data_IF_028275206041
#
_entry.id   IF_028275206041
#
_cell.length_a   1.000
_cell.length_b   1.000
_cell.length_c   1.000
_cell.angle_alpha   90.00
_cell.angle_beta   90.00
_cell.angle_gamma   90.00
#
_symmetry.space_group_name_H-M   'P 1'
#
loop_
_entity.id
_entity.type
_entity.pdbx_description
1 polymer ?
#
# COMPACT_ATOMS: atom_id res chain seq x y z
N UNK A 1 -20.71 35.12 32.56
CA UNK A 1 -20.89 36.21 31.36
C UNK A 1 -21.53 35.65 29.58
N UNK A 2 -22.58 35.15 29.86
CA UNK A 2 -22.87 34.87 28.74
C UNK A 2 -23.24 35.30 27.87
N UNK A 3 -22.59 35.65 25.94
CA UNK A 3 -23.66 36.25 25.45
C UNK A 3 -23.66 35.13 24.26
N UNK A 4 -25.15 35.10 23.97
CA UNK A 4 -25.59 34.06 22.54
C UNK A 4 -25.72 35.37 21.78
N UNK A 5 -25.25 35.06 20.54
CA UNK A 5 -25.44 36.04 19.29
C UNK A 5 -26.75 35.27 18.68
N UNK A 6 -27.41 35.88 18.09
CA UNK A 6 -28.17 35.68 17.23
C UNK A 6 -28.27 34.82 15.89
N UNK A 7 -29.12 33.98 15.41
CA UNK A 7 -29.30 33.65 13.92
C UNK A 7 -29.45 34.71 13.42
N UNK A 8 -29.62 34.99 11.76
CA UNK A 8 -30.58 35.79 10.98
C UNK A 8 -30.17 34.30 9.65
N UNK A 9 -31.36 34.23 9.38
CA UNK A 9 -31.59 33.89 7.86
C UNK A 9 -32.47 34.62 7.16
N UNK A 10 -32.01 34.88 5.71
CA UNK A 10 -32.63 35.49 4.68
C UNK A 10 -32.66 34.54 3.72
N UNK A 11 -33.78 34.14 3.08
CA UNK A 11 -34.45 33.80 2.02
C UNK A 11 -34.37 34.51 0.97
N UNK A 12 -34.32 34.30 -0.35
CA UNK A 12 -34.54 34.84 -1.38
C UNK A 12 -34.74 34.07 -2.65
N UNK A 13 -35.84 33.92 -3.50
CA UNK A 13 -36.58 33.51 -3.93
C UNK A 13 -36.68 34.38 -5.32
N UNK A 14 -36.15 33.21 -6.71
CA UNK A 14 -36.10 34.08 -8.00
C UNK A 14 -36.12 32.55 -8.92
N UNK A 15 -37.83 32.92 -9.33
CA UNK A 15 -38.03 32.33 -10.73
C UNK A 15 -38.16 33.48 -11.28
N UNK A 16 -37.59 33.34 -13.12
CA UNK A 16 -38.29 33.96 -14.05
C UNK A 16 -38.48 32.67 -15.25
N UNK A 17 -39.30 32.49 -15.36
CA UNK A 17 -39.83 31.75 -16.95
C UNK A 17 -39.79 33.03 -17.88
N UNK A 18 -39.28 32.52 -19.39
CA UNK A 18 -39.52 33.54 -20.14
C UNK A 18 -38.77 32.96 -21.82
N UNK A 19 -39.97 32.25 -22.42
CA UNK A 19 -40.09 31.49 -23.66
C UNK A 19 -40.50 33.19 -24.69
N UNK A 20 -39.46 32.70 -25.88
CA UNK A 20 -39.43 33.47 -26.78
C UNK A 20 -39.28 33.23 -28.26
N UNK A 21 -40.14 31.60 -28.49
CA UNK A 21 -40.05 32.26 -30.41
C UNK A 21 -38.63 32.92 -31.00
N UNK A 22 -38.71 31.49 -32.04
CA UNK A 22 -37.79 31.86 -33.26
C UNK A 22 -38.09 33.10 -34.13
N UNK A 23 -36.92 33.44 -35.30
CA UNK A 23 -37.48 33.30 -36.38
C UNK A 23 -36.27 32.31 -37.05
N UNK A 24 -36.28 31.65 -37.97
CA UNK A 24 -35.59 31.10 -39.59
C UNK A 24 -34.95 32.38 -40.01
N UNK A 25 -34.03 31.87 -40.16
CA UNK A 25 -32.73 32.44 -41.66
C UNK A 25 -31.91 31.35 -42.20
N UNK A 26 -32.65 30.77 -43.26
CA UNK A 26 -31.61 29.66 -43.85
C UNK A 26 -30.67 30.18 -44.82
N UNK A 27 -29.79 29.54 -44.67
CA UNK A 27 -28.34 30.27 -45.43
C UNK A 27 -27.01 29.21 -45.95
N UNK A 28 -27.48 28.17 -46.55
CA UNK A 28 -26.90 27.04 -47.21
C UNK A 28 -25.43 26.80 -47.09
N UNK A 29 -25.57 25.57 -47.37
CA UNK A 29 -24.17 24.21 -47.83
C UNK A 29 -23.02 24.17 -46.65
N UNK A 30 -22.99 22.70 -47.17
CA UNK A 30 -21.55 21.95 -47.03
C UNK A 30 -20.50 22.37 -45.90
N UNK A 31 -20.51 21.50 -44.50
CA UNK A 31 -18.99 20.13 -44.92
C UNK A 31 -19.48 19.27 -43.65
N UNK A 32 -19.04 18.33 -44.16
CA UNK A 32 -18.94 16.74 -43.54
C UNK A 32 -18.51 16.43 -42.21
N UNK A 33 -19.46 16.58 -41.00
CA UNK A 33 -18.87 16.05 -39.59
C UNK A 33 -18.82 14.50 -39.70
N UNK A 34 -17.50 14.51 -39.82
CA UNK A 34 -17.56 12.74 -39.41
C UNK A 34 -17.12 13.13 -37.94
N UNK A 35 -18.68 12.42 -37.31
CA UNK A 35 -18.12 12.41 -35.30
C UNK A 35 -17.49 11.28 -35.71
N UNK A 36 -15.97 11.85 -35.34
CA UNK A 36 -14.80 10.67 -34.70
C UNK A 36 -15.42 10.73 -33.44
N UNK A 37 -16.02 9.58 -33.09
CA UNK A 37 -16.15 8.87 -31.69
C UNK A 37 -14.24 8.29 -31.60
N UNK A 38 -13.74 9.45 -30.95
CA UNK A 38 -12.49 9.05 -30.26
C UNK A 38 -12.24 7.62 -29.67
N UNK A 39 -12.70 6.40 -29.90
CA UNK A 39 -12.51 5.28 -29.16
C UNK A 39 -11.17 5.66 -27.89
N UNK A 40 -11.59 5.76 -27.27
CA UNK A 40 -10.85 6.00 -25.99
C UNK A 40 -10.10 4.46 -25.90
N UNK A 41 -8.63 4.37 -26.41
CA UNK A 41 -8.38 2.96 -26.21
C UNK A 41 -7.84 2.85 -24.96
N UNK A 42 -8.79 2.24 -24.26
CA UNK A 42 -8.59 1.50 -23.25
C UNK A 42 -7.18 0.54 -23.15
N UNK A 43 -6.42 1.11 -22.55
CA UNK A 43 -4.86 0.92 -22.86
C UNK A 43 -4.97 0.73 -20.95
N UNK A 44 -5.47 -1.30 -20.91
CA UNK A 44 -4.63 -1.94 -19.66
C UNK A 44 -4.53 -1.34 -18.18
N UNK A 45 -5.28 -0.37 -17.83
CA UNK A 45 -5.51 0.39 -16.18
C UNK A 45 -5.28 -0.39 -15.06
N UNK A 46 -4.04 -0.91 -14.69
CA UNK A 46 -4.25 -1.67 -13.75
C UNK A 46 -4.28 -0.89 -12.24
N UNK A 47 -5.22 -0.88 -11.24
CA UNK A 47 -5.12 -0.51 -9.88
C UNK A 47 -3.96 -1.34 -8.78
N UNK A 48 -3.36 -0.29 -8.47
CA UNK A 48 -2.13 -0.48 -7.16
C UNK A 48 -2.53 -0.02 -5.88
N UNK A 49 -2.21 -0.05 -4.93
CA UNK A 49 -2.18 0.24 -3.68
C UNK A 49 -0.67 0.94 -2.85
N UNK A 50 -1.00 1.79 -2.42
CA UNK A 50 0.47 2.76 -1.86
C UNK A 50 1.08 2.18 -0.65
N UNK A 51 1.93 1.56 -0.75
CA UNK A 51 2.60 0.59 0.74
C UNK A 51 3.74 1.58 1.28
N UNK A 52 3.95 3.12 1.25
CA UNK A 52 4.71 4.16 2.15
C UNK A 52 3.89 4.16 3.28
N UNK A 53 4.55 4.12 4.21
CA UNK A 53 3.77 4.30 5.53
C UNK A 53 3.80 6.03 5.65
N UNK A 54 4.19 6.79 5.33
CA UNK A 54 4.50 8.07 5.34
C UNK A 54 3.67 8.46 3.96
N UNK A 55 3.23 7.79 2.72
CA UNK A 55 2.96 8.50 2.04
C UNK A 55 4.10 8.36 0.88
N UNK A 56 3.20 8.40 -0.73
CA UNK A 56 4.00 8.04 -1.57
C UNK A 56 4.05 9.67 -2.28
N UNK A 57 4.98 10.29 -2.49
CA UNK A 57 5.33 11.27 -3.70
C UNK A 57 4.64 10.93 -4.73
N UNK A 58 3.61 12.08 -5.61
CA UNK A 58 3.55 12.11 -7.11
C UNK A 58 4.29 13.31 -7.66
N UNK A 59 4.93 12.95 -8.48
CA UNK A 59 5.60 14.27 -9.12
C UNK A 59 5.59 14.78 -10.49
N UNK A 60 5.94 15.44 -10.95
CA UNK A 60 6.01 16.04 -12.15
C UNK A 60 6.31 15.51 -13.59
N UNK A 61 7.60 14.87 -12.90
CA UNK A 61 8.11 14.22 -13.80
C UNK A 61 8.98 12.86 -13.89
N UNK A 62 9.32 12.06 -14.49
CA UNK A 62 10.26 10.80 -14.40
C UNK A 62 11.44 10.68 -13.51
N UNK A 63 11.50 11.28 -12.26
CA UNK A 63 12.38 11.71 -11.30
C UNK A 63 12.18 11.64 -10.21
N UNK A 64 13.03 11.32 -9.16
CA UNK A 64 12.66 11.15 -7.11
C UNK A 64 13.07 12.66 -7.19
N UNK A 65 13.59 13.52 -7.99
CA UNK A 65 14.08 15.28 -7.72
C UNK A 65 13.25 16.07 -8.04
N UNK A 66 12.27 15.92 -8.97
CA UNK A 66 11.11 16.69 -9.48
C UNK A 66 9.60 17.22 -8.50
N UNK A 67 9.46 18.62 -8.82
CA UNK A 67 8.16 19.25 -8.30
C UNK A 67 7.19 18.07 -7.59
N UNK A 68 6.92 18.00 -6.21
CA UNK A 68 6.11 17.12 -5.87
C UNK A 68 4.56 17.68 -5.93
N UNK A 69 4.06 17.16 -6.38
CA UNK A 69 2.42 17.11 -7.05
C UNK A 69 1.23 17.09 -5.89
N UNK A 70 1.66 15.96 -5.47
CA UNK A 70 0.92 15.60 -4.18
C UNK A 70 2.05 14.78 -3.53
N UNK A 71 0.96 14.38 -1.84
CA UNK A 71 1.18 12.90 -1.26
C UNK A 71 0.12 12.07 -1.63
N UNK A 72 0.32 10.96 -2.14
CA UNK A 72 -0.18 9.79 -1.79
C UNK A 72 -0.53 9.37 -0.70
N UNK A 73 -1.48 8.87 0.74
CA UNK A 73 -1.43 8.60 1.87
C UNK A 73 -1.45 6.99 1.35
N UNK A 74 -0.61 6.34 2.34
CA UNK A 74 -0.79 5.07 2.80
C UNK A 74 -2.12 4.02 2.65
N UNK A 75 -2.00 3.36 1.92
CA UNK A 75 -3.67 2.12 1.11
C UNK A 75 -4.13 2.76 0.40
N UNK A 76 -3.65 3.96 -0.28
CA UNK A 76 -4.60 4.89 -0.85
C UNK A 76 -4.18 4.02 -2.54
N UNK A 77 -5.45 3.98 -3.49
CA UNK A 77 -5.62 3.40 -5.09
C UNK A 77 -4.98 4.28 -5.88
N UNK A 78 -3.98 3.68 -6.86
CA UNK A 78 -3.54 4.48 -8.00
C UNK A 78 -3.68 3.76 -9.06
N UNK A 79 -4.20 4.48 -10.50
CA UNK A 79 -4.16 3.56 -11.64
C UNK A 79 -3.00 4.06 -12.07
N UNK A 80 -2.28 2.65 -12.67
CA UNK A 80 -1.20 2.62 -13.36
C UNK A 80 -1.24 2.38 -14.97
N UNK A 81 -0.34 3.37 -15.38
CA UNK A 81 -0.75 3.55 -16.71
C UNK A 81 0.95 2.73 -17.68
N UNK A 82 0.80 1.46 -18.24
CA UNK A 82 1.89 1.41 -19.17
C UNK A 82 2.67 2.50 -19.43
N UNK A 83 4.02 1.33 -19.13
CA UNK A 83 5.04 2.52 -20.08
C UNK A 83 5.97 1.43 -20.27
N UNK A 84 6.89 1.72 -21.68
CA UNK A 84 7.32 0.79 -22.74
C UNK A 84 9.39 0.55 -21.65
N UNK A 85 9.96 1.51 -20.94
CA UNK A 85 10.93 1.58 -20.88
C UNK A 85 11.10 2.52 -19.67
N UNK A 86 11.75 2.31 -18.03
CA UNK A 86 12.49 3.03 -17.80
C UNK A 86 13.72 2.80 -16.98
N UNK A 87 14.54 3.68 -16.84
CA UNK A 87 15.54 2.77 -15.85
C UNK A 87 15.07 2.82 -14.71
N UNK A 88 15.84 1.35 -13.80
CA UNK A 88 15.06 0.91 -12.78
C UNK A 88 16.08 1.42 -11.79
N UNK A 89 15.63 2.09 -10.07
CA UNK A 89 16.43 3.37 -9.48
C UNK A 89 15.99 2.41 -8.23
N UNK A 90 17.01 2.61 -7.27
CA UNK A 90 16.81 2.11 -5.89
C UNK A 90 16.50 3.24 -5.03
N UNK A 91 15.49 3.28 -4.10
CA UNK A 91 15.01 3.99 -2.91
C UNK A 91 15.39 3.33 -1.98
N UNK A 92 15.96 3.34 -0.40
CA UNK A 92 15.73 2.20 0.51
C UNK A 92 16.07 1.19 0.45
N UNK A 93 16.95 0.19 -0.40
CA UNK A 93 17.00 -0.53 -0.72
C UNK A 93 15.84 -1.53 -1.76
N UNK A 94 15.29 -0.87 -2.30
CA UNK A 94 13.62 -0.95 -2.80
C UNK A 94 14.05 -1.18 -4.21
N UNK A 95 14.37 -2.06 -5.14
CA UNK A 95 14.30 -1.65 -6.66
C UNK A 95 13.19 -1.00 -7.20
N UNK A 96 12.80 -0.29 -8.14
CA UNK A 96 11.64 0.01 -8.71
C UNK A 96 12.11 1.27 -9.67
N UNK A 97 10.98 2.21 -10.57
CA UNK A 97 10.75 2.61 -11.26
C UNK A 97 9.95 3.94 -11.18
N UNK A 98 10.01 5.16 -11.61
CA UNK A 98 9.57 6.34 -11.50
C UNK A 98 7.85 6.09 -12.27
N UNK A 99 7.37 5.62 -12.14
CA UNK A 99 5.82 5.07 -12.73
C UNK A 99 5.14 6.13 -12.86
N UNK A 100 4.35 6.49 -14.18
CA UNK A 100 3.10 7.40 -14.34
C UNK A 100 1.83 6.51 -13.62
N UNK A 101 1.32 7.48 -13.06
CA UNK A 101 -0.38 6.99 -12.86
C UNK A 101 -0.72 8.17 -12.52
N UNK A 102 -2.37 7.79 -12.45
CA UNK A 102 -2.92 9.05 -11.56
C UNK A 102 -4.07 8.69 -10.48
N UNK A 103 -3.85 9.55 -9.86
CA UNK A 103 -4.08 9.93 -8.11
C UNK A 103 -5.01 11.02 -8.63
N UNK A 104 -6.45 10.57 -8.00
CA UNK A 104 -7.72 11.83 -7.10
C UNK A 104 -8.00 12.70 -8.87
N UNK A 105 -7.30 12.50 -10.37
CA UNK A 105 -7.41 13.07 -11.29
C UNK A 105 -6.26 13.67 -11.43
N UNK A 106 -5.29 13.64 -10.80
CA UNK A 106 -3.97 14.07 -10.82
C UNK A 106 -3.22 13.27 -11.71
N UNK A 107 -2.62 13.23 -12.79
CA UNK A 107 -1.17 12.51 -13.11
C UNK A 107 -0.14 12.76 -12.94
N UNK A 108 0.65 11.97 -12.73
CA UNK A 108 2.19 12.12 -12.61
C UNK A 108 2.81 10.61 -12.65
N UNK A 109 3.98 10.93 -12.05
CA UNK A 109 4.87 9.79 -11.90
C UNK A 109 5.66 9.82 -10.02
N UNK A 110 5.81 8.03 -10.09
CA UNK A 110 5.90 7.92 -8.49
C UNK A 110 6.56 7.00 -8.72
N UNK A 111 7.31 6.45 -7.21
CA UNK A 111 8.61 5.76 -7.07
C UNK A 111 7.82 3.80 -6.90
N UNK A 112 7.78 3.04 -8.33
CA UNK A 112 6.74 1.87 -8.47
C UNK A 112 7.48 0.57 -7.33
N UNK A 113 8.28 0.90 -6.43
CA UNK A 113 9.13 0.49 -5.33
C UNK A 113 7.94 0.24 -3.91
N UNK A 114 7.48 1.17 -4.36
CA UNK A 114 6.23 1.50 -3.13
C UNK A 114 5.14 1.35 -3.52
N UNK A 115 4.68 0.25 -4.87
CA UNK A 115 3.18 -0.41 -5.28
C UNK A 115 2.90 -1.33 -5.28
N UNK A 116 1.86 -1.34 -4.06
CA UNK A 116 1.86 -2.98 -4.04
C UNK A 116 0.27 -3.10 -4.94
N UNK A 117 0.49 -4.79 -5.41
CA UNK A 117 -0.88 -5.46 -6.14
C UNK A 117 -2.08 -5.60 -4.87
N UNK A 118 -1.87 -5.68 -3.66
CA UNK A 118 -2.62 -6.42 -2.62
C UNK A 118 -2.75 -4.50 -1.99
N UNK A 119 -4.25 -5.02 -1.34
CA UNK A 119 -4.84 -3.53 -0.74
C UNK A 119 -3.69 -3.49 0.43
N UNK A 120 -3.72 -3.01 0.85
CA UNK A 120 -3.06 -2.66 2.63
C UNK A 120 -3.76 -2.64 3.72
N UNK A 121 -3.10 -2.88 4.53
CA UNK A 121 -3.79 -3.66 5.66
C UNK A 121 -3.99 -2.24 6.53
N UNK A 122 -5.03 -2.60 7.02
CA UNK A 122 -5.76 -1.00 8.18
C UNK A 122 -5.35 -1.52 9.74
N UNK A 123 -4.85 -0.61 10.26
CA UNK A 123 -4.41 -0.83 11.61
C UNK A 123 -6.07 -1.47 12.51
N UNK A 124 -5.40 -2.58 13.03
CA UNK A 124 -6.23 -3.64 13.99
C UNK A 124 -6.77 -4.85 12.75
N UNK A 125 -6.83 -4.60 11.91
CA UNK A 125 -7.47 -5.50 11.50
C UNK A 125 -7.52 -7.10 11.88
N UNK A 126 -8.35 -7.73 11.39
CA UNK A 126 -7.58 -9.43 12.14
C UNK A 126 -6.72 -9.79 10.91
N UNK A 127 -6.24 -11.04 10.85
CA UNK A 127 -5.67 -11.58 9.43
C UNK A 127 -6.71 -12.36 8.98
N UNK A 128 -7.16 -12.62 9.84
CA UNK A 128 -8.88 -13.60 8.78
C UNK A 128 -9.44 -12.56 7.84
N UNK A 129 -9.78 -11.08 8.46
CA UNK A 129 -10.24 -10.10 7.50
C UNK A 129 -9.60 -9.74 6.22
N UNK A 130 -8.46 -9.88 7.07
CA UNK A 130 -7.08 -8.89 5.57
C UNK A 130 -7.48 -10.20 4.80
N UNK A 131 -6.77 -11.37 4.77
CA UNK A 131 -7.24 -12.45 3.85
C UNK A 131 -8.83 -12.42 3.48
N UNK A 132 -9.68 -12.38 3.66
CA UNK A 132 -11.21 -12.34 3.08
C UNK A 132 -10.81 -11.02 2.05
N UNK A 133 -10.20 -10.08 2.40
CA UNK A 133 -9.63 -8.59 1.33
C UNK A 133 -9.42 -9.05 0.34
N UNK A 134 -8.42 -10.31 0.69
CA UNK A 134 -7.43 -10.22 -0.64
C UNK A 134 -7.79 -11.42 -1.67
N UNK A 135 -8.55 -12.34 -1.37
CA UNK A 135 -9.53 -13.36 -2.00
C UNK A 135 -10.42 -12.69 -2.99
N UNK A 136 -11.05 -11.54 -1.90
CA UNK A 136 -12.24 -10.81 -2.87
C UNK A 136 -11.81 -10.05 -4.08
N UNK A 137 -10.56 -9.43 -3.95
CA UNK A 137 -9.64 -9.08 -4.59
C UNK A 137 -9.06 -10.11 -6.24
N UNK A 138 -9.34 -11.37 -6.36
CA UNK A 138 -9.15 -12.49 -7.07
C UNK A 138 -7.63 -12.82 -6.96
N UNK A 139 -7.04 -12.92 -5.53
CA UNK A 139 -5.86 -13.50 -4.93
C UNK A 139 -5.82 -14.32 -4.68
N UNK A 140 -4.88 -15.53 -5.39
CA UNK A 140 -4.59 -16.66 -4.82
C UNK A 140 -3.86 -17.00 -3.80
N UNK A 141 -4.40 -16.50 -2.61
CA UNK A 141 -3.91 -16.44 -1.01
C UNK A 141 -3.91 -17.79 -0.29
N UNK A 142 -2.92 -18.56 0.40
CA UNK A 142 -3.13 -19.51 1.28
C UNK A 142 -3.24 -19.25 2.60
N UNK A 143 -4.20 -19.50 3.62
CA UNK A 143 -4.23 -18.98 4.82
C UNK A 143 -4.06 -20.43 6.19
N UNK A 144 -3.64 -20.11 7.22
CA UNK A 144 -3.70 -21.32 7.99
C UNK A 144 -3.42 -20.38 9.32
N UNK A 145 -4.03 -21.21 9.99
CA UNK A 145 -4.27 -21.07 11.42
C UNK A 145 -4.20 -22.14 12.90
N UNK A 146 -2.98 -22.45 13.26
CA UNK A 146 -2.85 -23.48 14.39
C UNK A 146 -2.63 -23.56 15.94
N UNK A 147 -3.33 -23.51 16.66
CA UNK A 147 -2.71 -23.37 18.28
C UNK A 147 -0.86 -23.70 18.25
N UNK A 148 -0.53 -23.20 19.13
CA UNK A 148 0.49 -23.99 19.38
C UNK A 148 0.46 -25.36 19.85
N UNK A 149 1.47 -26.13 19.98
CA UNK A 149 1.37 -27.51 20.31
C UNK A 149 1.77 -27.19 21.92
N UNK A 150 1.05 -28.39 22.74
CA UNK A 150 1.71 -28.67 23.86
C UNK A 150 2.59 -28.60 24.87
N UNK A 151 3.60 -28.57 24.39
CA UNK A 151 5.44 -28.51 24.34
C UNK A 151 5.60 -26.98 24.08
N UNK A 152 4.66 -26.49 23.90
CA UNK A 152 5.23 -24.80 23.60
C UNK A 152 4.19 -23.99 24.52
N UNK A 153 4.40 -22.70 24.96
CA UNK A 153 3.86 -21.80 25.34
C UNK A 153 2.03 -21.80 25.14
N UNK A 154 1.14 -21.28 25.64
CA UNK A 154 0.06 -20.98 25.35
C UNK A 154 -0.53 -20.06 24.32
N UNK A 155 -1.12 -20.43 22.90
CA UNK A 155 -0.85 -19.40 21.85
C UNK A 155 -0.98 -20.03 20.62
N UNK A 156 -1.39 -19.34 19.73
CA UNK A 156 -1.22 -19.65 18.21
C UNK A 156 -0.42 -19.27 17.27
N UNK A 157 0.07 -19.77 15.92
CA UNK A 157 0.48 -19.51 14.59
C UNK A 157 -0.67 -19.31 13.48
N UNK A 158 -0.42 -18.10 12.35
CA UNK A 158 -1.06 -17.51 11.49
C UNK A 158 -0.51 -17.73 10.43
N UNK A 159 -0.61 -18.21 9.24
CA UNK A 159 0.52 -18.18 8.17
C UNK A 159 -0.72 -18.01 6.82
N UNK A 160 0.28 -16.69 6.37
CA UNK A 160 -0.47 -16.17 5.03
C UNK A 160 0.32 -16.83 3.82
N UNK A 161 0.15 -17.11 2.63
CA UNK A 161 1.07 -16.99 1.63
C UNK A 161 0.40 -16.24 -0.09
N UNK A 162 1.63 -15.10 0.09
CA UNK A 162 1.05 -14.30 -1.01
C UNK A 162 1.67 -14.83 -2.79
N UNK A 163 0.79 -14.31 -3.66
CA UNK A 163 1.54 -14.97 -4.81
C UNK A 163 2.27 -13.63 -5.12
N UNK A 164 3.80 -13.52 -4.33
CA UNK A 164 4.58 -12.31 -4.59
C UNK A 164 6.15 -12.83 -4.46
N UNK A 165 7.07 -12.71 -5.11
CA UNK A 165 8.31 -12.73 -5.09
C UNK A 165 9.30 -11.59 -4.40
N UNK A 166 8.69 -10.44 -4.01
CA UNK A 166 9.06 -9.19 -3.72
C UNK A 166 8.59 -8.86 -2.20
N UNK A 167 10.02 -8.97 -1.44
CA UNK A 167 10.41 -9.21 -0.07
C UNK A 167 9.62 -7.91 0.67
N UNK A 168 9.90 -7.10 0.37
CA UNK A 168 9.37 -5.44 0.38
C UNK A 168 7.51 -5.34 0.91
N UNK A 169 6.89 -5.95 -0.25
CA UNK A 169 5.57 -5.82 -0.18
C UNK A 169 5.28 -7.01 1.16
N UNK A 170 5.78 -8.11 1.20
CA UNK A 170 5.71 -9.10 2.17
C UNK A 170 5.64 -8.40 3.65
N UNK A 171 6.81 -7.49 3.86
CA UNK A 171 7.40 -6.96 4.66
C UNK A 171 6.48 -5.71 5.12
N UNK A 172 6.03 -5.02 4.39
CA UNK A 172 5.25 -3.70 4.75
C UNK A 172 3.52 -4.30 5.00
N UNK A 173 3.10 -5.28 4.45
CA UNK A 173 1.77 -6.11 4.80
C UNK A 173 2.20 -6.67 6.13
N UNK A 174 3.19 -7.48 6.62
CA UNK A 174 3.70 -7.82 8.26
C UNK A 174 3.43 -6.80 8.93
N UNK A 175 4.11 -5.94 8.78
CA UNK A 175 4.82 -4.64 9.43
C UNK A 175 3.31 -3.88 10.00
N UNK A 176 2.43 -3.65 9.11
CA UNK A 176 1.30 -3.16 9.24
C UNK A 176 0.19 -4.11 10.26
N UNK A 177 -0.15 -5.53 9.94
CA UNK A 177 -0.82 -6.50 9.97
C UNK A 177 -0.99 -6.85 11.82
N UNK A 178 0.58 -6.68 11.95
CA UNK A 178 1.21 -6.88 13.40
C UNK A 178 1.82 -6.43 14.07
N UNK A 179 0.69 -4.93 13.90
CA UNK A 179 2.01 -3.45 14.58
C UNK A 179 3.36 -3.40 15.10
N UNK A 180 4.07 -3.98 13.85
CA UNK A 180 5.15 -3.88 14.17
C UNK A 180 5.64 -1.90 14.11
N UNK A 181 7.00 -1.77 15.14
CA UNK A 181 7.43 -0.73 15.03
C UNK A 181 7.83 0.06 13.57
N UNK A 182 7.24 1.02 13.47
CA UNK A 182 6.98 1.67 11.85
C UNK A 182 9.12 2.18 11.47
N UNK A 183 9.56 2.37 12.89
CA UNK A 183 10.98 2.79 13.10
C UNK A 183 11.95 2.10 12.26
N UNK A 184 11.55 0.44 12.38
CA UNK A 184 12.18 -0.74 11.92
C UNK A 184 11.54 -0.78 10.11
N UNK A 185 12.33 -0.09 9.93
CA UNK A 185 12.35 0.02 7.96
C UNK A 185 12.70 -1.59 7.50
N UNK A 186 12.05 -1.41 6.27
CA UNK A 186 12.83 -3.19 5.43
C UNK A 186 14.39 -2.91 5.04
N UNK A 187 14.51 -4.44 5.89
CA UNK A 187 15.97 -4.63 6.12
C UNK A 187 16.79 -4.37 4.78
N UNK A 188 18.11 -3.96 4.41
CA UNK A 188 19.06 -3.89 3.19
C UNK A 188 19.08 -5.84 2.94
N UNK A 189 18.71 -5.74 1.38
CA UNK A 189 18.50 -7.55 1.04
C UNK A 189 19.97 -8.39 0.89
N UNK A 190 21.18 -6.85 0.98
CA UNK A 190 22.69 -7.18 0.95
C UNK A 190 23.06 -7.43 2.64
N UNK A 191 24.47 -7.67 2.99
CA UNK A 191 24.83 -7.77 4.31
C UNK A 191 25.54 -8.86 4.52
N UNK A 192 25.79 -8.79 5.53
CA UNK A 192 26.28 -9.66 6.93
C UNK A 192 25.12 -11.21 7.02
N UNK A 193 25.64 -12.11 6.98
CA UNK A 193 24.53 -13.26 6.97
C UNK A 193 23.55 -13.29 8.23
N UNK A 194 24.06 -13.19 9.06
CA UNK A 194 23.01 -12.97 10.37
C UNK A 194 23.02 -11.35 11.31
N UNK A 195 22.29 -10.69 10.95
CA UNK A 195 21.93 -9.23 11.15
C UNK A 195 20.69 -8.65 12.36
N UNK A 196 21.23 -8.58 13.69
CA UNK A 196 19.79 -7.50 14.34
C UNK A 196 19.71 -6.24 14.79
N UNK A 197 18.52 -5.96 14.23
CA UNK A 197 18.05 -4.33 14.02
C UNK A 197 17.19 -4.51 15.23
N UNK A 198 17.93 -3.76 16.41
CA UNK A 198 17.10 -2.94 17.66
C UNK A 198 16.00 -1.96 16.91
N UNK A 199 14.78 -1.82 17.35
CA UNK A 199 13.98 -1.30 17.31
C UNK A 199 14.61 0.28 18.32
N UNK A 200 14.97 1.56 17.55
CA UNK A 200 15.14 2.49 18.39
C UNK A 200 14.59 3.12 19.67
N UNK A 201 13.52 2.60 19.53
CA UNK A 201 12.55 3.07 20.90
C UNK A 201 11.71 2.39 21.43
N UNK A 202 12.51 0.98 21.98
CA UNK A 202 11.89 0.07 22.81
C UNK A 202 11.79 0.57 24.23
N UNK A 203 10.26 0.50 24.52
CA UNK A 203 9.86 0.80 26.01
C UNK A 203 10.63 -0.43 27.24
N UNK A 204 10.72 0.44 28.63
CA UNK A 204 12.37 -0.45 29.83
C UNK A 204 11.01 -1.52 30.07
N UNK A 205 10.06 -1.89 29.73
CA UNK A 205 9.32 -3.39 29.97
C UNK A 205 9.39 -4.42 28.81
N UNK A 206 9.63 -3.92 27.53
CA UNK A 206 10.13 -4.80 26.41
C UNK A 206 11.31 -5.41 26.59
N UNK A 207 11.04 -6.74 26.68
CA UNK A 207 12.71 -7.31 26.54
C UNK A 207 13.71 -7.58 25.19
N UNK A 208 12.63 -7.97 24.30
CA UNK A 208 13.00 -7.74 22.69
C UNK A 208 11.88 -7.06 21.85
N UNK A 209 12.53 -6.02 21.26
CA UNK A 209 11.92 -5.34 20.06
C UNK A 209 12.72 -5.31 18.70
N UNK A 210 12.76 -6.15 17.95
CA UNK A 210 14.15 -6.16 17.13
C UNK A 210 13.43 -7.14 15.76
N UNK A 211 14.36 -6.97 14.70
CA UNK A 211 14.13 -7.41 13.06
C UNK A 211 15.77 -9.06 13.24
N UNK A 212 15.40 -10.00 13.02
CA UNK A 212 16.20 -10.90 12.71
C UNK A 212 16.36 -10.97 11.61
N UNK A 213 17.76 -10.54 10.68
CA UNK A 213 17.89 -10.81 8.88
C UNK A 213 19.04 -11.94 9.08
N UNK A 214 18.65 -13.12 8.42
CA UNK A 214 19.49 -14.06 7.60
C UNK A 214 19.50 -13.71 6.42
N UNK A 215 20.71 -14.14 5.61
CA UNK A 215 21.08 -13.64 4.06
C UNK A 215 21.89 -14.87 4.03
N UNK A 216 21.54 -15.33 2.49
CA UNK A 216 22.89 -16.31 1.70
C UNK A 216 23.12 -15.68 0.71
N UNK A 217 24.46 -15.54 0.50
CA UNK A 217 24.80 -15.25 -1.28
C UNK A 217 24.38 -13.65 -1.17
N UNK A 218 24.45 -13.09 -0.15
CA UNK A 218 24.12 -11.19 -0.43
C UNK A 218 22.30 -11.31 -1.00
N UNK A 219 21.70 -12.56 -0.53
CA UNK A 219 20.25 -12.32 -0.63
C UNK A 219 19.30 -12.50 0.67
N UNK A 220 18.20 -11.66 0.50
CA UNK A 220 17.48 -12.31 1.85
C UNK A 220 16.90 -13.90 1.81
N UNK A 221 17.07 -14.57 3.20
CA UNK A 221 16.78 -15.89 3.00
C UNK A 221 15.75 -15.84 4.11
N UNK A 222 15.82 -14.91 5.39
CA UNK A 222 14.58 -14.53 6.21
C UNK A 222 15.00 -13.12 6.90
N UNK A 223 13.47 -13.15 7.21
CA UNK A 223 12.92 -11.94 8.15
C UNK A 223 12.39 -12.06 9.38
N UNK A 224 12.50 -12.20 10.29
CA UNK A 224 12.41 -11.98 11.38
C UNK A 224 11.70 -11.03 12.20
N UNK A 225 10.55 -10.49 12.57
CA UNK A 225 10.29 -9.56 13.88
C UNK A 225 10.17 -10.69 15.29
N UNK A 226 10.71 -10.13 16.10
CA UNK A 226 10.68 -10.49 17.50
C UNK A 226 10.62 -9.15 18.32
N UNK A 227 8.82 -9.93 18.99
CA UNK A 227 8.54 -8.72 20.34
C UNK A 227 8.40 -9.85 21.37
N UNK A 228 9.12 -9.63 22.51
CA UNK A 228 8.89 -10.03 24.02
C UNK A 228 8.89 -9.31 25.14
N UNK A 229 7.82 -9.36 25.91
CA UNK A 229 7.79 -8.46 27.32
C UNK A 229 7.19 -9.22 28.40
N UNK A 230 6.83 -8.54 29.24
CA UNK A 230 6.28 -9.94 30.67
C UNK A 230 5.15 -11.12 30.42
N UNK A 231 5.36 -11.89 30.42
CA UNK A 231 4.08 -12.64 30.43
C UNK A 231 3.79 -13.12 29.42
N UNK A 232 3.97 -12.67 27.47
CA UNK A 232 3.62 -12.84 26.41
C UNK A 232 4.81 -12.43 25.68
N UNK A 233 4.51 -12.72 24.31
CA UNK A 233 5.50 -12.32 23.11
C UNK A 233 4.49 -12.55 22.06
N UNK A 234 4.93 -11.61 20.64
CA UNK A 234 4.47 -12.41 19.48
C UNK A 234 5.61 -11.83 18.20
N UNK A 235 5.72 -12.03 17.47
CA UNK A 235 6.49 -12.01 16.36
C UNK A 235 5.79 -12.45 14.81
N UNK A 236 6.83 -12.32 13.61
CA UNK A 236 6.24 -12.46 12.42
C UNK A 236 7.66 -12.95 11.49
N UNK A 237 7.18 -14.04 10.80
CA UNK A 237 8.40 -14.84 9.86
C UNK A 237 8.31 -14.81 8.33
N UNK A 238 8.99 -13.89 7.96
CA UNK A 238 8.81 -14.04 6.32
C UNK A 238 9.91 -14.42 6.31
N UNK A 239 9.29 -15.67 4.97
CA UNK A 239 10.23 -16.57 4.26
C UNK A 239 9.83 -17.32 2.79
N UNK A 240 10.67 -17.79 1.98
CA UNK A 240 10.36 -17.56 0.42
C UNK A 240 10.06 -18.71 0.08
N UNK A 241 8.91 -19.94 -0.03
CA UNK A 241 9.26 -20.78 -0.31
C UNK A 241 9.18 -21.40 -1.46
N UNK A 242 8.97 -20.70 -2.57
CA UNK A 242 9.14 -20.85 -4.17
C UNK A 242 9.81 -19.24 -4.07
N UNK A 243 9.90 -19.63 -5.89
CA UNK A 243 10.71 -18.60 -6.81
C UNK A 243 9.32 -17.14 -6.83
N UNK A 244 7.97 -17.50 -6.42
CA UNK A 244 6.86 -16.72 -6.65
C UNK A 244 6.29 -16.82 -5.56
N UNK A 245 5.99 -17.15 -4.50
CA UNK A 245 5.45 -16.60 -3.61
C UNK A 245 6.24 -16.42 -2.53
N UNK A 246 5.52 -16.07 -1.11
CA UNK A 246 5.83 -15.04 -0.19
C UNK A 246 5.52 -15.54 1.05
N UNK A 247 6.20 -16.10 2.38
CA UNK A 247 4.88 -17.02 3.18
C UNK A 247 5.42 -15.81 5.13
N UNK A 248 4.22 -15.30 5.01
CA UNK A 248 4.47 -14.75 6.46
C UNK A 248 3.60 -15.31 7.16
N UNK A 249 4.86 -15.76 8.35
CA UNK A 249 4.27 -16.64 9.29
C UNK A 249 4.10 -15.95 10.83
N UNK A 250 3.05 -15.71 11.39
CA UNK A 250 2.54 -14.74 12.47
C UNK A 250 2.79 -15.83 13.47
N UNK A 251 3.40 -15.90 15.00
CA UNK A 251 3.51 -16.69 16.39
C UNK A 251 3.13 -15.59 17.14
N UNK A 252 2.40 -16.40 18.34
CA UNK A 252 2.03 -15.72 19.58
C UNK A 252 1.99 -16.71 20.63
N UNK A 253 2.29 -16.10 21.20
CA UNK A 253 2.61 -16.90 22.89
C UNK A 253 2.50 -15.80 24.06
N UNK A 254 2.23 -16.92 24.86
CA UNK A 254 1.73 -16.62 26.62
C UNK A 254 2.39 -17.66 27.31
N UNK A 255 3.39 -16.96 28.26
CA UNK A 255 3.91 -17.23 29.57
C UNK A 255 3.81 -17.94 30.52
#
# INVERSE_FOLDING_TARGET
>A
MKKRVLLRVAASFFMILGACKNPTKEATNELSETVSVSEATSQNQTEFYVMAASGLSLRKANTTTSDKLAVMPYGSMVTVHPQTTQATISVEHIEGTMQPVTFNGLEGYCFSGYLSRYPMPVKGVSVADYVAQLKAKNNVVHYEQKENGPDFHEGYSETITLPTAKWHEGYYIAQNLFDTPKSLAFPNPKGIPSETIEAPTKPKEVWTSDLLVKRTNNKLDTITYRFRGEGSGHGFIITKPDSEKLKIERYVFVD
#
